data_IF_353317620483
#
_entry.id   IF_353317620483
#
_cell.length_a   1.000
_cell.length_b   1.000
_cell.length_c   1.000
_cell.angle_alpha   90.00
_cell.angle_beta   90.00
_cell.angle_gamma   90.00
#
_symmetry.space_group_name_H-M   'P 1'
#
loop_
_entity.id
_entity.type
_entity.pdbx_description
1 polymer ?
#
# COMPACT_ATOMS: atom_id res chain seq x y z
N UNK A 1 23.26 -16.70 -20.10
CA UNK A 1 23.34 -16.98 -18.66
C UNK A 1 24.12 -16.49 -17.39
N UNK A 2 25.61 -15.35 -17.82
CA UNK A 2 26.20 -14.87 -17.43
C UNK A 2 25.44 -13.23 -17.55
N UNK A 3 24.79 -12.41 -17.91
CA UNK A 3 23.87 -11.33 -17.77
C UNK A 3 22.59 -11.87 -16.69
N UNK A 4 22.12 -12.97 -16.97
CA UNK A 4 21.44 -12.92 -15.65
C UNK A 4 21.92 -13.64 -14.11
N UNK A 5 23.22 -13.73 -14.18
CA UNK A 5 23.47 -14.21 -12.95
C UNK A 5 24.23 -12.65 -12.25
N UNK A 6 24.76 -11.56 -13.08
CA UNK A 6 24.76 -10.69 -12.59
C UNK A 6 24.14 -9.55 -12.40
N UNK A 7 22.84 -9.35 -13.36
CA UNK A 7 21.26 -8.82 -12.74
C UNK A 7 20.99 -9.62 -11.80
N UNK A 8 21.55 -10.90 -10.86
CA UNK A 8 20.63 -11.68 -9.97
C UNK A 8 21.52 -11.05 -8.40
N UNK A 9 23.01 -11.21 -9.04
CA UNK A 9 23.98 -10.32 -8.05
C UNK A 9 23.56 -8.98 -7.49
N UNK A 10 23.23 -8.20 -8.98
CA UNK A 10 23.01 -6.45 -8.16
C UNK A 10 21.60 -6.71 -7.13
N UNK A 11 20.58 -7.60 -7.78
CA UNK A 11 19.07 -7.86 -7.04
C UNK A 11 19.56 -8.00 -5.43
N UNK A 12 20.49 -9.14 -5.39
CA UNK A 12 20.88 -9.13 -3.90
C UNK A 12 21.95 -8.47 -3.33
N UNK A 13 22.30 -7.52 -3.85
CA UNK A 13 23.07 -6.86 -3.35
C UNK A 13 22.40 -5.19 -2.86
N UNK A 14 21.17 -5.34 -2.90
CA UNK A 14 19.94 -4.16 -3.07
C UNK A 14 20.26 -3.05 -4.21
N UNK A 15 21.55 -3.40 -5.27
CA UNK A 15 21.65 -2.17 -6.50
C UNK A 15 20.21 -2.86 -7.01
N UNK A 16 18.57 -2.27 -7.05
CA UNK A 16 17.65 -3.07 -7.48
C UNK A 16 17.52 -1.78 -8.98
N UNK A 17 17.94 -0.97 -8.90
CA UNK A 17 17.99 -0.16 -10.51
C UNK A 17 18.67 -0.71 -11.45
N UNK A 18 19.93 -0.60 -11.13
CA UNK A 18 20.89 -1.63 -12.10
C UNK A 18 20.31 -3.05 -12.44
N UNK A 19 19.86 -3.61 -11.29
CA UNK A 19 19.12 -5.18 -11.49
C UNK A 19 17.96 -5.00 -12.40
N UNK A 20 17.28 -3.98 -12.30
CA UNK A 20 16.15 -4.02 -13.46
C UNK A 20 16.35 -3.76 -14.91
N UNK A 21 17.47 -2.57 -14.95
CA UNK A 21 17.94 -2.67 -16.50
C UNK A 21 18.65 -3.38 -16.69
N UNK A 22 19.64 -4.31 -15.96
CA UNK A 22 20.26 -5.80 -16.44
C UNK A 22 18.92 -6.64 -16.83
N UNK A 23 18.15 -6.93 -16.66
CA UNK A 23 16.72 -7.67 -16.53
C UNK A 23 15.85 -7.36 -17.45
N UNK A 24 15.81 -6.25 -17.70
CA UNK A 24 14.84 -5.79 -18.96
C UNK A 24 15.73 -5.87 -20.47
N UNK A 25 17.04 -5.48 -20.40
CA UNK A 25 17.82 -5.58 -21.62
C UNK A 25 18.13 -7.37 -21.42
N UNK A 26 18.01 -8.21 -20.66
CA UNK A 26 18.40 -9.52 -20.94
C UNK A 26 17.07 -10.94 -21.72
N UNK A 27 16.05 -9.86 -21.29
CA UNK A 27 14.23 -10.46 -21.85
C UNK A 27 14.21 -9.86 -22.84
N UNK A 28 14.49 -8.59 -23.55
CA UNK A 28 14.77 -8.24 -24.56
C UNK A 28 15.63 -9.02 -25.62
N UNK A 29 16.69 -9.10 -25.06
CA UNK A 29 17.21 -10.05 -26.32
C UNK A 29 17.40 -11.85 -26.21
N UNK A 30 16.48 -12.40 -25.21
CA UNK A 30 16.65 -13.60 -25.50
C UNK A 30 14.90 -13.92 -25.33
N UNK A 31 14.09 -12.76 -25.76
CA UNK A 31 11.96 -12.86 -26.33
C UNK A 31 12.41 -14.19 -26.78
N UNK A 32 11.19 -14.81 -26.03
CA UNK A 32 10.55 -16.50 -26.64
C UNK A 32 10.93 -17.40 -26.10
N UNK A 33 12.24 -17.20 -24.92
CA UNK A 33 13.11 -18.25 -24.14
C UNK A 33 13.08 -18.58 -22.96
N UNK A 34 12.89 -19.43 -22.41
CA UNK A 34 12.47 -19.60 -20.67
C UNK A 34 13.32 -18.88 -19.99
N UNK A 35 14.61 -18.35 -20.28
CA UNK A 35 15.67 -17.35 -19.97
C UNK A 35 14.66 -15.82 -20.13
N UNK A 36 14.19 -15.55 -21.08
CA UNK A 36 13.11 -14.42 -21.31
C UNK A 36 12.07 -13.96 -19.78
N UNK A 37 11.61 -15.34 -19.56
CA UNK A 37 10.40 -15.42 -18.36
C UNK A 37 10.94 -15.00 -17.29
N UNK A 38 12.33 -16.00 -16.98
CA UNK A 38 12.96 -15.88 -15.86
C UNK A 38 13.28 -14.16 -15.44
N UNK A 39 13.71 -13.73 -16.55
CA UNK A 39 14.52 -12.16 -16.64
C UNK A 39 12.89 -10.95 -16.41
N UNK A 40 12.09 -11.23 -17.23
CA UNK A 40 10.72 -10.97 -16.84
C UNK A 40 10.26 -10.56 -15.07
N UNK A 41 10.60 -11.77 -14.57
CA UNK A 41 10.09 -12.26 -13.20
C UNK A 41 11.37 -11.36 -12.69
N UNK A 42 12.36 -11.52 -12.55
CA UNK A 42 13.48 -10.67 -12.06
C UNK A 42 13.11 -9.11 -11.79
N UNK A 43 12.64 -8.67 -13.59
CA UNK A 43 12.27 -6.89 -13.86
C UNK A 43 11.22 -6.51 -12.59
N UNK A 44 10.21 -7.29 -12.60
CA UNK A 44 9.15 -7.24 -11.72
C UNK A 44 9.49 -7.35 -10.03
N UNK A 45 10.14 -8.01 -9.85
CA UNK A 45 10.96 -8.30 -8.62
C UNK A 45 11.17 -6.78 -8.46
N UNK A 46 12.53 -6.66 -9.08
CA UNK A 46 13.67 -5.45 -8.57
C UNK A 46 12.56 -4.05 -8.94
N UNK A 47 11.47 -3.93 -9.71
CA UNK A 47 11.00 -2.51 -9.16
C UNK A 47 9.71 -2.60 -8.25
N UNK A 48 9.34 -3.96 -7.56
CA UNK A 48 8.81 -3.78 -6.46
C UNK A 48 8.99 -3.66 -5.27
N UNK A 49 10.98 -4.18 -5.32
CA UNK A 49 11.71 -3.93 -4.72
C UNK A 49 12.27 -1.91 -4.53
N UNK A 50 12.21 -1.49 -5.42
CA UNK A 50 11.89 -0.36 -5.69
C UNK A 50 10.92 0.78 -5.45
N UNK A 51 9.73 0.04 -4.77
CA UNK A 51 8.53 0.70 -4.51
C UNK A 51 7.09 0.43 -5.71
N UNK A 52 7.96 0.51 -6.56
CA UNK A 52 7.79 0.65 -8.36
C UNK A 52 6.59 -0.41 -8.62
N UNK A 53 5.82 -0.66 -7.87
CA UNK A 53 4.56 -1.32 -7.50
C UNK A 53 3.40 -2.21 -8.47
N UNK A 54 3.13 -0.52 -9.48
CA UNK A 54 2.37 -0.80 -10.69
C UNK A 54 2.88 -1.79 -11.78
N UNK A 55 4.66 -0.92 -11.61
CA UNK A 55 5.41 -1.55 -12.53
C UNK A 55 5.57 -2.78 -12.90
N UNK A 56 5.77 -2.87 -11.87
CA UNK A 56 6.08 -4.65 -11.09
C UNK A 56 5.05 -5.33 -12.19
N UNK A 57 3.50 -4.70 -11.71
CA UNK A 57 2.13 -5.80 -12.10
C UNK A 57 2.34 -5.28 -13.32
N UNK A 58 2.51 -4.15 -14.22
CA UNK A 58 2.40 -4.43 -15.52
C UNK A 58 3.79 -5.28 -16.58
N UNK A 59 4.66 -5.69 -15.76
CA UNK A 59 6.03 -6.52 -16.24
C UNK A 59 5.44 -7.92 -16.43
N UNK A 60 4.70 -8.23 -15.34
CA UNK A 60 3.87 -9.41 -15.48
C UNK A 60 2.63 -9.73 -16.26
N UNK A 61 2.30 -8.05 -16.45
CA UNK A 61 1.30 -8.77 -17.38
C UNK A 61 1.77 -8.85 -18.70
N UNK A 62 2.52 -7.97 -19.20
CA UNK A 62 3.51 -7.90 -20.28
C UNK A 62 3.62 -9.41 -20.34
N UNK A 63 4.94 -10.05 -19.57
CA UNK A 63 5.48 -11.70 -19.41
C UNK A 63 3.98 -12.48 -20.08
N UNK A 64 2.94 -12.46 -19.31
CA UNK A 64 1.54 -12.83 -19.61
C UNK A 64 0.51 -12.96 -20.87
N UNK A 65 0.91 -11.86 -21.83
CA UNK A 65 0.56 -11.70 -22.98
C UNK A 65 1.51 -12.30 -23.83
N UNK A 66 2.94 -12.22 -23.38
CA UNK A 66 3.73 -12.82 -24.59
C UNK A 66 4.29 -14.35 -24.39
N UNK A 67 3.41 -15.40 -23.15
CA UNK A 67 3.22 -16.42 -22.96
C UNK A 67 2.30 -17.10 -23.60
N UNK A 68 2.34 -18.57 -23.87
CA UNK A 68 1.83 -19.47 -24.42
C UNK A 68 1.52 -20.50 -23.12
N UNK A 69 2.87 -20.96 -22.59
CA UNK A 69 3.56 -21.52 -21.50
C UNK A 69 2.10 -21.51 -20.21
N UNK A 70 1.32 -22.52 -19.69
CA UNK A 70 0.58 -22.76 -18.73
C UNK A 70 1.42 -22.75 -17.26
N UNK A 71 2.90 -23.37 -17.75
CA UNK A 71 3.29 -23.63 -16.39
C UNK A 71 4.27 -22.00 -15.81
N UNK A 72 4.48 -21.10 -17.30
CA UNK A 72 4.96 -19.84 -17.20
C UNK A 72 4.14 -18.94 -16.60
N UNK A 73 2.35 -18.85 -17.15
CA UNK A 73 1.27 -18.70 -16.74
C UNK A 73 0.88 -18.56 -14.89
N UNK A 74 1.47 -20.11 -14.56
CA UNK A 74 0.72 -20.67 -13.58
C UNK A 74 2.07 -19.10 -12.56
N UNK A 75 3.05 -19.26 -12.94
CA UNK A 75 4.16 -18.99 -11.99
C UNK A 75 4.37 -17.27 -11.84
N UNK A 76 3.56 -16.30 -13.36
CA UNK A 76 2.99 -15.42 -13.65
C UNK A 76 2.18 -15.09 -11.93
N UNK A 77 1.12 -15.32 -12.00
CA UNK A 77 -0.22 -15.38 -11.41
C UNK A 77 0.03 -15.88 -9.89
N UNK A 78 1.26 -16.46 -9.54
CA UNK A 78 1.48 -16.68 -8.37
C UNK A 78 2.41 -15.43 -8.15
N UNK A 79 3.12 -14.81 -8.84
CA UNK A 79 3.81 -13.60 -8.60
C UNK A 79 2.97 -12.25 -8.17
N UNK A 80 2.25 -12.35 -9.51
CA UNK A 80 1.02 -11.50 -9.12
C UNK A 80 0.23 -11.24 -7.53
N UNK A 81 0.01 -12.57 -7.15
CA UNK A 81 -1.09 -12.99 -5.71
C UNK A 81 -0.35 -12.34 -4.73
N UNK A 82 1.50 -12.64 -5.15
CA UNK A 82 2.18 -11.70 -4.10
C UNK A 82 2.30 -10.28 -3.77
N UNK A 83 2.25 -10.08 -4.99
CA UNK A 83 2.07 -8.41 -5.38
C UNK A 83 1.44 -7.78 -4.72
N UNK A 84 0.02 -8.55 -4.72
CA UNK A 84 -1.24 -7.75 -4.38
C UNK A 84 -1.47 -7.99 -3.10
N UNK A 85 -0.71 -9.29 -2.39
CA UNK A 85 -0.59 -9.12 -0.53
C UNK A 85 0.08 -8.10 -0.26
N UNK A 86 0.99 -8.02 -0.82
CA UNK A 86 2.09 -6.73 -0.47
C UNK A 86 1.39 -5.52 -0.53
N UNK A 87 0.51 -5.13 -1.08
CA UNK A 87 -0.27 -4.35 -1.54
C UNK A 87 -1.64 -4.18 -0.30
N UNK A 88 -2.11 -4.90 0.32
CA UNK A 88 -3.15 -5.23 0.98
C UNK A 88 -4.32 -5.35 -0.44
N UNK A 89 -4.41 -5.76 -1.48
CA UNK A 89 -4.99 -6.07 -2.24
C UNK A 89 -5.59 -7.93 -1.87
N UNK A 90 -6.04 -7.70 -0.96
CA UNK A 90 -6.54 -9.43 -0.59
C UNK A 90 -7.38 -9.90 -1.57
N UNK A 91 -8.49 -9.27 -2.32
CA UNK A 91 -9.13 -9.86 -3.27
C UNK A 91 -8.56 -9.76 -4.41
N UNK A 92 -7.77 -9.05 -5.17
CA UNK A 92 -7.05 -9.26 -6.22
C UNK A 92 -5.99 -10.06 -6.39
N UNK A 93 -5.34 -10.94 -4.84
CA UNK A 93 -4.55 -11.38 -4.74
C UNK A 93 -5.28 -13.04 -4.83
N UNK A 94 -6.43 -13.00 -4.21
CA UNK A 94 -7.15 -14.20 -4.31
C UNK A 94 -7.59 -14.51 -5.69
N UNK A 95 -7.76 -13.27 -6.77
CA UNK A 95 -8.12 -13.81 -7.96
C UNK A 95 -7.27 -13.94 -9.15
N UNK A 96 -5.81 -13.67 -8.56
CA UNK A 96 -4.55 -14.00 -8.95
C UNK A 96 -4.19 -15.22 -8.96
N UNK A 97 -4.26 -15.95 -7.48
CA UNK A 97 -4.53 -17.51 -7.14
C UNK A 97 -5.13 -18.12 -7.61
N UNK A 98 -6.50 -17.78 -8.02
CA UNK A 98 -6.95 -18.55 -8.92
C UNK A 98 -7.40 -18.78 -10.34
N UNK A 99 -6.30 -18.34 -10.84
CA UNK A 99 -6.11 -18.16 -12.18
C UNK A 99 -4.88 -19.24 -12.67
N UNK A 100 -4.83 -19.82 -11.14
CA UNK A 100 -3.56 -20.61 -11.30
C UNK A 100 -3.85 -22.28 -11.80
N UNK A 101 -3.64 -23.10 -13.11
CA UNK A 101 -3.94 -24.17 -13.42
C UNK A 101 -4.08 -25.38 -12.25
N UNK A 102 -5.15 -26.23 -12.41
CA UNK A 102 -4.98 -27.21 -11.69
C UNK A 102 -3.63 -28.21 -11.55
N UNK A 103 -3.04 -28.03 -12.12
CA UNK A 103 -1.41 -28.55 -11.97
C UNK A 103 -0.47 -27.56 -10.84
N UNK A 104 -0.61 -26.81 -11.46
CA UNK A 104 -0.06 -25.76 -10.55
C UNK A 104 -0.13 -25.12 -9.15
N UNK A 105 -1.77 -25.46 -8.70
CA UNK A 105 -2.29 -25.43 -7.51
C UNK A 105 -1.49 -26.16 -6.23
N UNK A 106 -1.97 -27.20 -7.08
CA UNK A 106 -0.38 -28.64 -6.11
C UNK A 106 1.03 -27.77 -5.84
N UNK A 107 1.44 -27.37 -7.08
CA UNK A 107 2.94 -27.13 -6.62
C UNK A 107 3.03 -26.28 -5.97
N UNK A 108 2.35 -24.90 -5.86
CA UNK A 108 2.28 -23.77 -4.91
C UNK A 108 1.12 -23.21 -3.70
N UNK A 109 0.75 -24.71 -3.06
CA UNK A 109 0.35 -24.62 -2.32
C UNK A 109 -1.18 -23.69 -2.23
N UNK A 110 -1.64 -23.29 -3.64
CA UNK A 110 -2.51 -22.43 -3.92
C UNK A 110 -4.20 -22.33 -2.65
N UNK A 111 -4.78 -23.61 -2.54
CA UNK A 111 -5.58 -23.78 -1.55
C UNK A 111 -5.42 -23.37 -0.32
N UNK A 112 -4.50 -23.45 0.45
CA UNK A 112 -4.20 -23.03 2.04
C UNK A 112 -3.83 -21.42 1.61
N UNK A 113 -3.20 -21.18 0.35
CA UNK A 113 -3.17 -19.42 0.92
C UNK A 113 -4.66 -18.84 0.18
N UNK A 114 -5.69 -19.66 -0.82
CA UNK A 114 -6.91 -18.83 -0.84
C UNK A 114 -7.71 -19.27 0.73
N UNK A 115 -7.41 -19.62 1.28
CA UNK A 115 -8.17 -20.09 2.69
C UNK A 115 -7.95 -19.44 3.60
N UNK A 116 -6.48 -19.16 3.72
CA UNK A 116 -5.58 -17.75 4.59
C UNK A 116 -6.27 -16.28 4.15
N UNK A 117 -6.62 -16.26 2.76
CA UNK A 117 -6.91 -14.93 1.98
C UNK A 117 -8.35 -14.92 2.93
N UNK A 118 -9.48 -15.73 2.65
CA UNK A 118 -10.80 -15.73 3.15
C UNK A 118 -10.68 -15.18 4.32
N UNK A 119 -10.20 -15.28 5.35
CA UNK A 119 -10.09 -14.58 6.40
C UNK A 119 -9.25 -13.07 6.66
N UNK A 120 -9.32 -12.87 5.15
CA UNK A 120 -9.29 -11.16 5.18
C UNK A 120 -10.38 -10.77 5.41
N UNK A 121 -11.46 -10.84 5.10
CA UNK A 121 -13.01 -10.12 5.49
C UNK A 121 -12.90 -9.79 6.44
N UNK A 122 -12.69 -10.30 7.53
CA UNK A 122 -12.20 -10.06 8.75
C UNK A 122 -11.48 -8.69 9.20
N UNK A 123 -10.57 -8.75 8.78
CA UNK A 123 -9.41 -7.36 8.85
C UNK A 123 -10.08 -5.88 9.20
N UNK A 124 -10.25 -5.43 10.40
CA UNK A 124 -11.26 -4.60 10.68
C UNK A 124 -10.27 -3.42 9.52
N UNK A 125 -11.02 -2.46 9.10
CA UNK A 125 -10.46 -1.22 8.40
C UNK A 125 -11.13 0.27 8.46
N UNK A 126 -10.29 1.56 8.70
CA UNK A 126 -10.75 2.56 8.90
C UNK A 126 -10.74 3.48 7.93
N UNK A 127 -12.02 3.70 7.21
CA UNK A 127 -12.08 4.49 6.27
C UNK A 127 -11.61 6.52 6.63
N UNK A 128 -10.35 6.64 5.61
CA UNK A 128 -9.80 8.06 5.75
C UNK A 128 -10.37 9.38 5.42
N UNK A 129 -11.43 8.66 4.58
CA UNK A 129 -12.23 10.02 4.39
C UNK A 129 -13.36 10.39 5.26
N UNK A 130 -13.94 9.08 5.91
CA UNK A 130 -15.11 9.60 7.19
C UNK A 130 -14.48 10.17 8.25
N UNK A 131 -12.56 9.82 8.31
CA UNK A 131 -12.51 10.07 9.43
C UNK A 131 -12.00 11.48 9.34
N UNK A 132 -11.88 12.16 8.01
CA UNK A 132 -11.47 13.67 7.59
C UNK A 132 -12.71 14.43 7.95
N UNK A 133 -13.91 13.88 7.14
CA UNK A 133 -15.34 14.26 7.09
C UNK A 133 -15.57 14.48 8.24
N UNK A 134 -15.26 13.70 9.57
CA UNK A 134 -15.84 13.86 10.60
C UNK A 134 -15.06 14.83 11.91
N UNK A 135 -13.89 15.30 11.10
CA UNK A 135 -12.99 16.47 11.75
C UNK A 135 -12.86 17.21 11.33
N UNK A 136 -14.93 17.84 10.37
CA UNK A 136 -15.49 19.28 10.42
C UNK A 136 -15.67 19.28 11.86
N UNK A 137 -16.14 18.77 12.63
CA UNK A 137 -16.14 18.82 13.95
C UNK A 137 -14.82 18.60 14.87
N UNK A 138 -14.50 19.44 15.43
CA UNK A 138 -13.27 19.29 16.07
C UNK A 138 -13.07 18.07 16.97
N UNK A 139 -12.23 17.32 16.68
CA UNK A 139 -12.15 16.44 17.71
C UNK A 139 -12.92 14.74 16.88
N UNK A 140 -13.72 14.52 16.05
CA UNK A 140 -14.76 13.95 15.77
C UNK A 140 -13.99 13.14 14.47
N UNK A 141 -12.88 13.58 14.28
CA UNK A 141 -11.93 12.70 13.59
C UNK A 141 -10.88 11.58 14.12
N UNK A 142 -10.97 12.05 15.26
CA UNK A 142 -9.91 11.51 16.43
C UNK A 142 -10.87 10.59 16.84
N UNK A 143 -12.40 10.83 17.62
CA UNK A 143 -12.92 10.12 18.21
C UNK A 143 -13.63 8.57 17.87
N UNK A 144 -13.57 8.69 15.98
CA UNK A 144 -13.89 7.63 14.65
C UNK A 144 -12.32 6.55 14.76
N UNK A 145 -10.90 7.98 15.24
CA UNK A 145 -9.99 6.88 15.45
C UNK A 145 -9.96 6.00 16.92
N UNK A 146 -10.44 6.18 17.67
CA UNK A 146 -10.61 5.99 19.12
C UNK A 146 -9.69 6.44 19.61
N UNK A 147 -9.74 7.61 19.49
CA UNK A 147 -8.92 8.38 20.00
C UNK A 147 -9.44 9.51 21.51
N UNK A 148 -10.21 9.00 22.10
CA UNK A 148 -10.99 9.89 22.96
C UNK A 148 -10.25 10.92 23.71
N UNK A 149 -9.44 10.81 24.58
CA UNK A 149 -8.21 11.87 24.90
C UNK A 149 -8.23 13.07 23.73
N UNK A 150 -7.37 12.34 22.88
CA UNK A 150 -7.23 13.56 21.63
C UNK A 150 -8.28 14.37 21.04
N UNK A 151 -9.33 13.81 21.12
CA UNK A 151 -10.73 14.23 20.62
C UNK A 151 -10.93 15.12 21.33
N UNK A 152 -10.79 15.06 22.77
CA UNK A 152 -11.24 16.35 23.87
C UNK A 152 -10.49 17.46 23.82
N UNK A 153 -9.49 16.88 23.92
CA UNK A 153 -7.88 17.74 23.36
C UNK A 153 -8.31 18.83 22.24
N UNK A 154 -8.78 18.40 21.46
CA UNK A 154 -8.44 18.85 20.00
C UNK A 154 -9.89 19.53 20.11
N UNK A 155 -10.63 19.21 20.55
CA UNK A 155 -12.17 19.90 20.64
C UNK A 155 -12.16 20.90 21.56
N UNK A 156 -11.67 21.33 22.92
CA UNK A 156 -11.29 21.89 23.62
C UNK A 156 -10.81 23.50 22.77
N UNK A 157 -8.90 22.68 22.51
CA UNK A 157 -8.18 23.79 21.47
C UNK A 157 -8.71 24.70 20.73
N UNK A 158 -9.86 24.03 20.17
CA UNK A 158 -10.42 24.67 19.07
C UNK A 158 -11.31 25.49 19.16
N UNK A 159 -12.24 25.02 20.12
CA UNK A 159 -13.40 25.88 20.58
C UNK A 159 -12.84 27.16 21.40
N UNK A 160 -11.64 27.07 22.48
CA UNK A 160 -11.08 28.01 23.06
C UNK A 160 -10.10 29.03 21.84
N UNK A 161 -9.37 28.78 21.08
CA UNK A 161 -9.45 29.56 20.00
C UNK A 161 -10.52 30.30 18.85
N UNK A 162 -11.33 29.57 18.64
CA UNK A 162 -12.21 29.98 17.97
C UNK A 162 -12.72 31.51 18.85
N UNK A 163 -13.52 31.26 20.14
CA UNK A 163 -13.70 31.72 21.11
C UNK A 163 -12.66 33.46 21.32
N UNK A 164 -11.72 33.14 21.36
CA UNK A 164 -10.75 33.96 21.71
C UNK A 164 -10.56 34.84 20.62
N UNK A 165 -10.50 34.54 19.13
CA UNK A 165 -10.58 34.88 17.84
C UNK A 165 -12.11 36.54 17.96
N UNK A 166 -13.07 35.63 17.87
CA UNK A 166 -14.22 36.01 18.08
C UNK A 166 -14.52 37.28 19.35
N UNK A 167 -13.91 36.46 20.40
CA UNK A 167 -13.59 38.00 21.28
C UNK A 167 -12.48 39.36 21.18
N UNK A 168 -11.79 38.71 20.62
CA UNK A 168 -10.60 39.81 19.74
C UNK A 168 -11.47 40.92 19.02
N UNK A 169 -12.22 39.77 17.86
CA UNK A 169 -13.04 40.69 16.99
C UNK A 169 -13.81 41.65 17.31
N UNK A 170 -14.84 41.04 18.33
CA UNK A 170 -15.76 42.04 19.03
C UNK A 170 -15.06 43.08 19.75
N UNK A 171 -14.24 42.83 20.05
CA UNK A 171 -13.63 44.02 21.35
C UNK A 171 -12.37 45.25 20.13
N UNK A 172 -13.10 44.66 19.09
CA UNK A 172 -11.81 45.90 17.60
C UNK A 172 -10.54 45.47 17.33
N UNK A 173 -10.01 44.32 18.24
CA UNK A 173 -8.32 44.16 18.20
C UNK A 173 -8.25 43.28 17.21
N UNK A 174 -8.51 43.52 15.67
CA UNK A 174 -8.40 43.22 14.75
C UNK A 174 -7.17 42.23 14.19
N UNK A 175 -6.01 43.10 14.39
CA UNK A 175 -4.97 42.27 14.22
C UNK A 175 -4.74 41.07 15.69
N UNK A 176 -4.92 41.36 16.70
CA UNK A 176 -4.91 39.81 17.27
C UNK A 176 -5.81 38.89 16.69
N UNK A 177 -7.22 39.24 16.56
CA UNK A 177 -7.80 38.24 16.30
C UNK A 177 -7.65 37.75 14.72
N UNK A 178 -6.79 37.81 13.99
CA UNK A 178 -6.74 37.80 12.67
C UNK A 178 -5.70 36.40 12.79
N UNK A 179 -4.57 36.86 14.08
CA UNK A 179 -3.13 36.17 14.53
C UNK A 179 -4.03 34.82 14.89
N UNK A 180 -4.91 34.98 15.56
CA UNK A 180 -5.76 33.77 16.97
C UNK A 180 -6.23 32.95 15.60
N UNK A 181 -7.23 33.64 14.60
CA UNK A 181 -7.67 33.33 13.65
C UNK A 181 -6.75 32.56 13.17
N UNK A 182 -5.78 32.59 12.31
CA UNK A 182 -4.69 32.17 11.11
C UNK A 182 -3.84 31.10 12.20
N UNK A 183 -4.02 30.81 13.53
CA UNK A 183 -2.80 29.94 14.13
C UNK A 183 -4.33 29.02 14.48
N UNK A 184 -5.16 29.35 14.74
CA UNK A 184 -6.32 28.58 15.03
C UNK A 184 -6.91 27.41 13.88
N UNK A 185 -7.14 28.35 12.53
CA UNK A 185 -6.98 27.47 11.15
C UNK A 185 -6.01 26.44 11.15
N UNK A 186 -5.06 26.64 11.70
CA UNK A 186 -3.85 25.70 11.38
C UNK A 186 -3.88 24.60 12.02
N UNK A 187 -4.23 24.58 13.56
CA UNK A 187 -4.71 23.36 14.30
C UNK A 187 -5.81 22.78 13.77
N UNK A 188 -6.45 23.52 12.99
CA UNK A 188 -7.97 22.53 13.03
C UNK A 188 -7.38 21.98 11.53
N UNK A 189 -7.16 22.37 10.60
CA UNK A 189 -6.59 22.23 9.10
C UNK A 189 -5.37 21.11 9.78
N UNK A 190 -4.52 20.70 10.72
CA UNK A 190 -3.93 19.65 11.38
C UNK A 190 -4.52 18.82 11.66
N UNK A 191 -5.65 19.19 12.49
CA UNK A 191 -6.36 18.04 13.09
C UNK A 191 -6.98 17.12 12.45
N UNK A 192 -7.65 17.63 11.13
CA UNK A 192 -8.25 17.12 10.03
C UNK A 192 -7.14 15.68 9.25
N UNK A 193 -5.61 16.56 8.88
CA UNK A 193 -4.94 15.95 8.57
C UNK A 193 -4.54 14.42 9.37
N UNK A 194 -4.35 15.03 10.34
CA UNK A 194 -3.67 13.76 11.40
C UNK A 194 -4.98 12.98 11.94
N UNK A 195 -6.20 12.91 11.82
CA UNK A 195 -7.53 12.17 11.53
C UNK A 195 -6.96 10.81 10.28
N UNK A 196 -7.01 11.75 9.25
CA UNK A 196 -6.70 10.81 8.10
C UNK A 196 -5.50 10.03 8.17
N UNK A 197 -4.72 10.43 8.17
CA UNK A 197 -2.79 9.76 8.48
C UNK A 197 -2.84 8.85 9.64
N UNK A 198 -3.91 8.86 10.48
CA UNK A 198 -4.03 7.82 11.76
C UNK A 198 -5.23 6.92 11.04
N UNK A 199 -5.84 6.80 9.96
CA UNK A 199 -7.11 5.74 9.39
C UNK A 199 -5.76 4.88 8.68
N UNK A 200 -5.13 6.14 7.81
CA UNK A 200 -4.29 5.17 6.89
C UNK A 200 -3.48 4.21 7.90
N UNK A 201 -2.39 4.78 8.53
CA UNK A 201 -1.32 3.88 9.58
C UNK A 201 -2.05 2.75 10.28
N UNK A 202 -3.34 3.09 10.80
CA UNK A 202 -4.13 1.88 11.56
C UNK A 202 -4.48 0.72 9.94
N UNK A 203 -4.74 0.98 9.11
CA UNK A 203 -5.16 0.19 7.85
C UNK A 203 -3.93 -0.10 7.58
N UNK A 204 -3.08 0.27 7.45
CA UNK A 204 -1.37 -0.21 7.17
C UNK A 204 -1.14 -1.29 8.11
N UNK A 205 -0.88 -0.92 9.58
CA UNK A 205 -0.48 -1.89 10.44
C UNK A 205 -1.43 -3.09 10.53
N UNK A 206 -2.48 -3.42 10.66
CA UNK A 206 -3.73 -4.21 9.92
C UNK A 206 -3.21 -5.15 9.16
N UNK A 207 -3.13 -4.41 7.84
CA UNK A 207 -2.53 -5.23 6.81
C UNK A 207 -1.46 -5.97 7.02
N UNK A 208 -0.10 -5.10 7.84
CA UNK A 208 0.75 -5.92 7.71
C UNK A 208 1.30 -7.04 9.17
N UNK A 209 0.25 -7.35 10.23
CA UNK A 209 -0.35 -8.01 11.13
C UNK A 209 -0.61 -9.39 10.32
N UNK A 210 -1.58 -9.21 9.35
CA UNK A 210 -2.38 -10.22 8.23
C UNK A 210 -1.13 -10.52 7.91
N UNK A 211 -0.61 -10.03 6.92
CA UNK A 211 0.62 -10.60 5.98
C UNK A 211 1.58 -11.19 6.40
N UNK A 212 1.96 -10.78 7.80
CA UNK A 212 2.87 -11.20 8.79
C UNK A 212 2.78 -12.43 9.01
N UNK A 213 1.53 -12.66 9.42
CA UNK A 213 0.43 -13.99 9.87
C UNK A 213 0.57 -15.20 9.00
N UNK A 214 0.55 -14.72 7.00
CA UNK A 214 0.72 -15.70 6.28
C UNK A 214 2.02 -15.94 6.15
N UNK A 215 3.42 -15.33 6.05
CA UNK A 215 4.62 -15.93 6.38
C UNK A 215 4.79 -16.96 7.65
N UNK A 216 3.79 -17.13 8.62
CA UNK A 216 4.27 -18.28 9.69
C UNK A 216 3.28 -19.48 9.08
N UNK A 217 2.56 -19.74 7.84
CA UNK A 217 2.39 -21.04 7.39
C UNK A 217 3.23 -21.74 6.69
#
# INVERSE_FOLDING_TARGET
>A
QARYQIGTALYRAGRYPEAAETFNTLSVDTAGSALAADAYIMLSRSHARQGMVEQAVLDLHNLLALTADAAVSDRIHFELGWLYIDQGRWDRADQAFGRISSDGQATYQVPDLRRFLSGSATISSKNPTAAGMLSIVPGGGQLYNGRYRDAVSAFLLNAGLIWAAWEAFDNELYALGSVIGFVGFGFYAGNIYGAVSRAHKYNRDRNAEFRDSLNRL
#
